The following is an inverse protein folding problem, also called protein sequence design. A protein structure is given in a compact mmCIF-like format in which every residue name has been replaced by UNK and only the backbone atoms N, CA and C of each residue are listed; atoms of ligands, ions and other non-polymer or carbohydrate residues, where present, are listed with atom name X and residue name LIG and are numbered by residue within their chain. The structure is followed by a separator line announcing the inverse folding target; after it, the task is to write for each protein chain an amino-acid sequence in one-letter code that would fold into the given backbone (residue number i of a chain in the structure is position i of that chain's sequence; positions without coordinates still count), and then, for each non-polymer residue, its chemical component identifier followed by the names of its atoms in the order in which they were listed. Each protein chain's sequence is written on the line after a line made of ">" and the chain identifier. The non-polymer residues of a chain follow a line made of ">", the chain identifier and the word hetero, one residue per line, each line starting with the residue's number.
data_IF_640503127049
#
_entry.id   IF_640503127049
#
_cell.length_a   1.000
_cell.length_b   1.000
_cell.length_c   1.000
_cell.angle_alpha   90.00
_cell.angle_beta   90.00
_cell.angle_gamma   90.00
#
_symmetry.space_group_name_H-M   'P 1'
#
loop_
_entity.id
_entity.type
_entity.pdbx_description
1 polymer ?
#
# COMPACT_ATOMS: atom_id res chain seq x y z
N UNK A 1 15.02 28.20 -20.31
CA UNK A 1 15.80 28.28 -19.21
C UNK A 1 15.13 28.00 -18.17
N UNK A 2 15.16 26.80 -17.49
CA UNK A 2 14.19 26.59 -16.32
C UNK A 2 14.41 27.42 -15.04
N UNK A 3 13.45 27.92 -14.71
CA UNK A 3 13.12 28.92 -13.73
C UNK A 3 13.72 28.15 -12.22
N UNK A 4 14.74 28.41 -12.12
CA UNK A 4 15.04 27.93 -10.91
C UNK A 4 13.90 28.09 -9.65
N UNK A 5 13.35 29.11 -9.78
CA UNK A 5 12.38 29.61 -8.34
C UNK A 5 11.09 28.52 -7.97
N UNK A 6 11.06 27.66 -9.04
CA UNK A 6 10.30 26.58 -9.69
C UNK A 6 10.65 25.43 -8.82
N UNK A 7 11.76 24.90 -8.41
CA UNK A 7 12.85 24.07 -8.28
C UNK A 7 12.96 24.35 -6.89
N UNK A 8 12.56 25.53 -6.01
CA UNK A 8 12.92 25.87 -4.59
C UNK A 8 11.48 26.54 -3.88
N UNK A 9 11.65 25.83 -2.97
CA UNK A 9 10.40 26.73 -1.84
C UNK A 9 10.70 28.19 -1.54
N UNK A 10 10.16 29.14 -0.93
CA UNK A 10 10.33 30.04 -0.46
C UNK A 10 11.38 30.61 0.10
N UNK A 11 11.74 29.73 1.15
CA UNK A 11 12.87 29.28 1.91
C UNK A 11 14.29 29.21 1.14
N UNK A 12 14.09 29.12 -0.06
CA UNK A 12 15.49 28.21 -0.83
C UNK A 12 15.63 26.83 -1.16
N UNK A 13 14.91 25.70 -0.26
CA UNK A 13 14.75 24.38 -0.12
C UNK A 13 14.27 23.85 -1.50
N UNK A 14 15.78 22.76 -2.29
CA UNK A 14 15.00 22.38 -3.57
C UNK A 14 13.81 21.26 -3.19
N UNK A 15 12.63 21.34 -4.42
CA UNK A 15 11.63 20.61 -4.44
C UNK A 15 12.00 19.63 -5.53
N UNK A 16 13.18 18.73 -5.28
CA UNK A 16 13.44 17.71 -6.04
C UNK A 16 12.59 17.02 -6.90
N UNK A 17 11.55 16.54 -6.17
CA UNK A 17 9.95 15.78 -5.98
C UNK A 17 9.04 16.43 -7.06
N UNK A 18 9.58 17.76 -7.15
CA UNK A 18 8.72 18.47 -8.62
C UNK A 18 8.26 17.76 -9.94
N UNK A 19 9.38 17.72 -10.64
CA UNK A 19 9.03 16.85 -12.10
C UNK A 19 8.12 15.50 -11.71
N UNK A 20 8.18 14.67 -10.71
CA UNK A 20 7.34 13.57 -10.74
C UNK A 20 5.79 14.00 -10.18
N UNK A 21 5.87 15.18 -9.63
CA UNK A 21 5.00 15.54 -8.90
C UNK A 21 4.09 16.53 -10.23
N UNK A 22 4.33 17.01 -10.60
CA UNK A 22 4.31 17.91 -12.08
C UNK A 22 3.33 16.77 -12.79
N UNK A 23 3.90 15.39 -13.37
CA UNK A 23 3.29 14.39 -13.88
C UNK A 23 2.30 14.03 -13.65
N UNK A 24 2.17 13.80 -12.14
CA UNK A 24 1.08 13.47 -11.67
C UNK A 24 -0.32 14.25 -11.39
N UNK A 25 -0.11 15.86 -11.48
CA UNK A 25 -0.33 16.60 -11.91
C UNK A 25 -1.26 17.06 -13.14
N UNK A 26 -0.69 16.49 -14.08
CA UNK A 26 -0.68 16.41 -15.32
C UNK A 26 -2.00 15.06 -15.72
N UNK A 27 -1.24 14.07 -14.66
CA UNK A 27 -2.37 12.85 -15.07
C UNK A 27 -3.52 13.04 -14.31
N UNK A 28 -3.63 14.16 -13.60
CA UNK A 28 -5.08 14.67 -12.92
C UNK A 28 -6.31 15.25 -13.82
N UNK A 29 -5.42 15.48 -14.56
CA UNK A 29 -6.24 16.80 -15.55
C UNK A 29 -6.59 15.97 -16.79
N UNK A 30 -5.84 14.50 -17.31
CA UNK A 30 -6.21 13.88 -18.27
C UNK A 30 -7.45 13.05 -18.21
N UNK A 31 -8.26 13.73 -19.18
CA UNK A 31 -9.86 13.37 -19.55
C UNK A 31 -10.51 13.60 -18.22
N UNK A 32 -10.21 14.49 -17.58
CA UNK A 32 -10.85 15.07 -16.41
C UNK A 32 -11.39 13.54 -15.39
N UNK A 33 -10.13 12.66 -15.75
CA UNK A 33 -10.78 11.48 -14.46
C UNK A 33 -10.84 11.62 -12.70
N UNK A 34 -9.91 12.89 -12.72
CA UNK A 34 -9.48 12.96 -11.64
C UNK A 34 -9.13 11.74 -10.36
N UNK A 35 -8.40 10.98 -10.72
CA UNK A 35 -8.21 9.92 -10.60
C UNK A 35 -6.73 9.99 -9.53
N UNK A 36 -6.08 11.00 -9.61
CA UNK A 36 -4.78 10.56 -8.73
C UNK A 36 -5.22 11.83 -6.87
N UNK A 37 -6.37 12.60 -7.50
CA UNK A 37 -6.96 13.39 -6.11
C UNK A 37 -7.91 12.56 -5.30
N UNK A 38 -8.58 11.24 -5.92
CA UNK A 38 -9.30 10.77 -5.33
C UNK A 38 -8.65 9.79 -4.36
N UNK A 39 -9.79 9.79 -3.13
CA UNK A 39 -9.34 9.86 -2.12
C UNK A 39 -8.86 8.18 -2.20
N UNK A 40 -9.08 7.10 -2.55
CA UNK A 40 -8.87 5.55 -2.86
C UNK A 40 -7.89 5.66 -3.90
N UNK A 41 -6.92 6.57 -4.20
CA UNK A 41 -6.22 6.73 -5.38
C UNK A 41 -4.50 5.85 -4.18
N UNK A 42 -4.15 6.33 -3.13
CA UNK A 42 -2.79 5.24 -2.54
C UNK A 42 -3.46 3.65 -2.65
N UNK A 43 -4.74 3.51 -2.61
CA UNK A 43 -4.97 2.23 -2.62
C UNK A 43 -4.66 1.41 -4.36
N UNK A 44 -4.83 2.20 -5.04
CA UNK A 44 -4.50 1.82 -6.32
C UNK A 44 -2.80 1.79 -6.44
N UNK A 45 -2.12 2.63 -5.91
CA UNK A 45 -0.74 2.61 -6.06
C UNK A 45 -0.25 1.26 -4.67
N UNK A 46 -1.24 0.74 -3.49
CA UNK A 46 -0.81 -0.48 -2.96
C UNK A 46 -0.96 -1.45 -3.74
N UNK A 47 -2.32 -1.37 -4.44
CA UNK A 47 -2.89 -2.75 -5.54
C UNK A 47 -1.74 -3.19 -6.02
N UNK A 48 -1.30 -2.30 -7.05
CA UNK A 48 -0.18 -1.99 -8.06
C UNK A 48 1.22 -2.44 -7.45
N UNK A 49 1.49 -1.91 -6.48
CA UNK A 49 2.73 -2.37 -5.57
C UNK A 49 2.48 -4.08 -5.46
N UNK A 50 1.48 -4.31 -4.69
CA UNK A 50 1.50 -5.64 -4.18
C UNK A 50 1.30 -6.99 -5.13
N UNK A 51 0.49 -6.56 -6.41
CA UNK A 51 0.61 -7.07 -7.42
C UNK A 51 2.48 -7.30 -8.01
N UNK A 52 2.47 -6.48 -8.37
CA UNK A 52 3.93 -6.50 -8.93
C UNK A 52 4.97 -7.19 -7.96
N UNK A 53 5.19 -6.70 -6.69
CA UNK A 53 6.27 -7.19 -5.86
C UNK A 53 5.82 -8.93 -5.59
N UNK A 54 4.51 -9.20 -5.10
CA UNK A 54 3.92 -10.59 -5.02
C UNK A 54 4.51 -11.65 -6.09
N UNK A 55 4.25 -11.08 -7.81
CA UNK A 55 4.32 -11.69 -9.10
C UNK A 55 6.29 -12.02 -8.71
N UNK A 56 7.37 -10.35 -8.60
CA UNK A 56 8.58 -10.83 -8.17
C UNK A 56 8.67 -12.05 -7.12
N UNK A 57 8.23 -12.29 -6.50
CA UNK A 57 8.42 -13.09 -5.15
C UNK A 57 8.27 -14.45 -5.37
N UNK A 58 6.78 -14.51 -6.62
CA UNK A 58 6.58 -15.38 -7.03
C UNK A 58 7.29 -16.47 -8.00
N UNK A 59 7.81 -15.62 -9.40
CA UNK A 59 8.91 -15.83 -10.10
C UNK A 59 9.93 -16.72 -9.09
N UNK A 60 10.55 -15.64 -8.57
CA UNK A 60 11.71 -15.78 -8.14
C UNK A 60 12.27 -16.40 -6.96
N UNK A 61 11.47 -16.66 -6.29
CA UNK A 61 11.04 -16.99 -4.65
C UNK A 61 10.15 -18.39 -4.47
N UNK A 62 8.92 -18.65 -4.57
CA UNK A 62 8.19 -18.93 -4.66
C UNK A 62 7.65 -20.48 -5.39
N UNK A 63 8.13 -19.92 -6.82
CA UNK A 63 7.97 -21.34 -7.72
C UNK A 63 8.88 -22.11 -7.59
N UNK A 64 10.63 -21.36 -7.16
CA UNK A 64 11.59 -22.27 -7.17
C UNK A 64 12.06 -22.76 -6.00
N UNK A 65 10.90 -22.31 -5.06
CA UNK A 65 11.25 -22.72 -3.51
C UNK A 65 12.26 -22.20 -2.93
N UNK A 66 12.55 -21.27 -3.32
CA UNK A 66 13.71 -20.36 -2.55
C UNK A 66 13.25 -19.60 -1.17
N UNK A 67 12.99 -19.17 -0.89
CA UNK A 67 12.96 -18.66 0.64
C UNK A 67 12.99 -19.67 1.59
N UNK A 68 14.36 -19.28 2.60
CA UNK A 68 14.53 -19.94 4.29
C UNK A 68 13.57 -19.59 4.45
N UNK A 69 12.52 -20.71 4.85
CA UNK A 69 11.39 -20.78 6.27
C UNK A 69 11.89 -21.59 7.27
N UNK A 70 12.10 -21.05 8.55
CA UNK A 70 12.48 -21.26 9.69
C UNK A 70 11.39 -22.30 10.71
N UNK A 71 9.87 -21.85 9.74
CA UNK A 71 9.00 -23.13 10.59
C UNK A 71 8.16 -24.31 9.82
N UNK A 72 8.55 -24.00 8.39
CA UNK A 72 8.11 -25.22 7.46
C UNK A 72 8.54 -25.06 6.33
N UNK A 73 9.72 -26.16 6.32
CA UNK A 73 10.81 -25.95 5.37
C UNK A 73 10.15 -26.99 4.46
N UNK A 74 9.49 -27.97 4.99
CA UNK A 74 9.08 -28.92 3.78
C UNK A 74 7.50 -28.73 3.40
N UNK A 75 6.90 -27.55 3.68
CA UNK A 75 5.75 -26.92 2.55
C UNK A 75 5.55 -25.74 2.03
N UNK A 76 5.25 -26.13 1.08
CA UNK A 76 4.90 -25.20 -0.13
C UNK A 76 3.88 -25.29 -1.12
N UNK A 77 2.93 -24.82 -1.60
CA UNK A 77 1.88 -24.46 -2.34
C UNK A 77 1.94 -25.09 -3.96
N UNK A 78 1.34 -25.93 -4.38
CA UNK A 78 0.97 -25.88 -6.06
C UNK A 78 1.51 -25.05 -6.53
N UNK A 79 2.13 -24.86 -8.02
CA UNK A 79 2.00 -24.38 -8.86
C UNK A 79 0.07 -23.37 -9.36
N UNK A 80 -0.46 -24.46 -9.32
CA UNK A 80 -2.00 -24.19 -9.44
C UNK A 80 -2.86 -23.74 -8.59
N UNK A 81 -2.08 -23.79 -6.89
CA UNK A 81 -2.33 -22.51 -6.25
C UNK A 81 -2.22 -21.22 -6.34
N UNK A 82 -0.63 -21.33 -6.39
CA UNK A 82 -0.10 -20.06 -6.77
C UNK A 82 -0.93 -19.56 -8.04
N UNK A 83 -1.04 -20.08 -8.91
CA UNK A 83 -1.83 -19.13 -9.81
C UNK A 83 -3.37 -18.89 -9.79
N UNK A 84 -3.75 -19.94 -9.10
CA UNK A 84 -5.14 -19.31 -8.72
C UNK A 84 -5.59 -18.47 -7.63
N UNK A 85 -4.75 -17.97 -6.66
CA UNK A 85 -4.21 -17.31 -5.57
C UNK A 85 -3.66 -15.70 -6.53
N UNK A 86 -2.93 -16.10 -7.00
CA UNK A 86 -2.62 -14.54 -8.17
C UNK A 86 -3.45 -13.86 -8.73
N UNK A 87 -4.17 -15.18 -9.38
CA UNK A 87 -5.14 -14.36 -10.58
C UNK A 87 -6.40 -13.62 -9.80
N UNK A 88 -6.94 -14.31 -9.02
CA UNK A 88 -7.88 -14.36 -7.56
C UNK A 88 -7.61 -12.68 -6.99
N UNK A 89 -6.57 -12.98 -6.67
CA UNK A 89 -6.52 -11.74 -5.63
C UNK A 89 -6.30 -10.34 -6.54
N UNK A 90 -5.65 -10.29 -7.32
CA UNK A 90 -5.62 -9.68 -8.66
C UNK A 90 -6.81 -8.66 -9.54
N UNK A 91 -7.09 -10.03 -9.70
CA UNK A 91 -8.55 -9.35 -9.82
C UNK A 91 -9.42 -8.50 -8.78
N UNK A 92 -9.40 -9.21 -8.35
CA UNK A 92 -10.35 -9.20 -6.72
C UNK A 92 -10.25 -7.36 -6.27
N UNK A 93 -8.96 -7.56 -5.92
CA UNK A 93 -8.36 -5.55 -5.82
C UNK A 93 -8.23 -4.53 -6.67
N UNK A 94 -8.58 -5.09 -7.71
CA UNK A 94 -8.57 -4.07 -9.31
C UNK A 94 -9.73 -3.80 -9.26
N UNK A 95 -10.95 -4.81 -9.08
CA UNK A 95 -12.10 -5.04 -9.12
C UNK A 95 -12.43 -3.91 -7.65
N UNK A 96 -12.20 -4.34 -6.27
CA UNK A 96 -12.43 -3.85 -5.77
C UNK A 96 -12.16 -2.23 -5.18
N UNK A 97 -11.36 -2.05 -5.88
CA UNK A 97 -10.88 -0.64 -5.93
C UNK A 97 -11.40 0.30 -7.35
N UNK A 98 -11.39 -0.23 -8.31
CA UNK A 98 -12.63 0.29 -9.60
C UNK A 98 -14.07 0.37 -9.27
N UNK A 99 -14.53 -0.30 -8.52
CA UNK A 99 -15.80 -0.07 -7.88
C UNK A 99 -15.82 0.85 -6.63
N UNK A 100 -14.89 1.26 -5.67
CA UNK A 100 -14.53 1.92 -4.67
C UNK A 100 -14.55 3.27 -5.59
N UNK A 101 -13.68 3.25 -6.67
CA UNK A 101 -13.69 4.99 -7.30
C UNK A 101 -14.86 5.12 -8.10
N UNK A 102 -15.79 3.80 -8.41
CA UNK A 102 -17.16 4.53 -9.06
C UNK A 102 -18.00 4.82 -8.30
N UNK A 103 -17.76 4.37 -7.22
CA UNK A 103 -19.23 4.19 -5.88
C UNK A 103 -19.25 5.75 -5.06
N UNK A 104 -17.35 6.23 -4.96
CA UNK A 104 -17.47 7.72 -4.10
C UNK A 104 -17.17 8.25 -5.08
N UNK A 105 -17.04 9.68 -4.71
CA UNK A 105 -16.45 11.34 -4.99
C UNK A 105 -15.94 12.25 -4.30
N UNK A 106 -14.61 11.41 -4.11
CA UNK A 106 -14.36 12.33 -2.39
C UNK A 106 -12.71 12.28 -3.04
N UNK A 107 -12.44 13.41 -3.33
CA UNK A 107 -11.21 14.19 -3.19
C UNK A 107 -10.64 15.23 -2.51
N UNK A 108 -9.32 15.16 -2.90
CA UNK A 108 -8.50 16.13 -1.65
C UNK A 108 -7.57 16.80 -2.68
N UNK A 109 -7.30 18.41 -2.14
CA UNK A 109 -6.74 19.16 -3.01
C UNK A 109 -5.52 18.66 -3.22
N UNK A 110 -5.26 18.81 -3.98
CA UNK A 110 -3.72 18.66 -4.85
C UNK A 110 -2.81 20.17 -4.66
N UNK A 111 -2.03 20.20 -3.88
CA UNK A 111 -1.14 21.19 -3.70
C UNK A 111 0.03 21.35 -4.95
N UNK A 112 0.04 22.39 -5.81
CA UNK A 112 1.14 22.99 -6.56
C UNK A 112 2.23 22.50 -6.37
N UNK A 113 3.22 22.52 -5.16
CA UNK A 113 4.44 22.36 -4.81
C UNK A 113 4.76 20.63 -4.32
N UNK A 114 5.45 20.32 -4.68
CA UNK A 114 5.54 19.58 -3.97
C UNK A 114 5.98 19.03 -2.60
N UNK A 115 6.46 17.61 -2.28
CA UNK A 115 6.84 17.87 -0.67
C UNK A 115 8.44 18.23 -0.73
N UNK A 116 9.43 18.85 -0.34
CA UNK A 116 10.60 18.87 0.32
C UNK A 116 11.27 17.34 0.49
N UNK A 117 12.31 16.92 0.15
CA UNK A 117 13.07 15.79 0.76
C UNK A 117 12.66 15.55 2.19
N UNK A 118 13.05 16.44 3.03
CA UNK A 118 12.95 16.36 4.23
C UNK A 118 11.50 15.78 5.20
N UNK A 119 10.71 17.00 4.37
CA UNK A 119 9.07 16.68 4.68
C UNK A 119 8.66 14.69 4.21
N UNK A 120 9.27 14.80 2.65
CA UNK A 120 8.88 13.45 2.78
C UNK A 120 9.49 12.31 3.48
N UNK A 121 10.83 12.40 3.95
CA UNK A 121 10.95 11.69 4.57
C UNK A 121 10.85 11.53 6.25
N UNK A 122 10.40 12.06 6.64
CA UNK A 122 9.75 12.60 8.09
C UNK A 122 8.74 12.17 8.19
N UNK A 123 7.36 12.10 6.77
CA UNK A 123 5.75 11.89 6.74
C UNK A 123 6.38 10.27 6.83
N UNK A 124 7.05 9.72 5.93
CA UNK A 124 7.42 8.35 5.90
C UNK A 124 7.40 8.04 6.64
N UNK A 125 8.76 8.02 7.65
CA UNK A 125 9.30 7.78 9.03
C UNK A 125 8.00 8.02 10.27
N UNK A 126 7.05 9.11 10.06
CA UNK A 126 6.40 9.07 10.95
C UNK A 126 5.26 7.97 10.92
N UNK A 127 4.62 7.88 9.89
CA UNK A 127 3.76 6.95 9.04
C UNK A 127 4.20 5.56 9.02
N UNK A 128 5.14 5.22 9.55
CA UNK A 128 5.75 3.58 9.57
C UNK A 128 5.79 3.60 10.83
N UNK A 129 6.29 4.36 11.86
CA UNK A 129 5.93 3.72 13.40
C UNK A 129 4.69 4.17 13.63
N UNK A 130 3.91 5.40 13.29
CA UNK A 130 2.54 5.10 13.86
C UNK A 130 1.83 3.87 13.52
N UNK A 131 2.05 3.54 11.78
CA UNK A 131 1.46 2.52 11.51
C UNK A 131 1.75 1.34 11.88
N UNK A 132 3.33 0.87 12.25
CA UNK A 132 3.63 -0.71 11.99
C UNK A 132 3.52 -0.77 14.33
N UNK A 133 3.50 0.26 14.42
CA UNK A 133 2.47 0.55 16.13
C UNK A 133 1.25 0.05 16.35
N UNK A 134 0.64 0.71 15.42
CA UNK A 134 -1.21 0.41 15.45
C UNK A 134 -1.29 -1.06 14.96
N UNK A 135 -0.38 -1.49 13.36
CA UNK A 135 -0.77 -2.93 13.60
C UNK A 135 -0.63 -3.92 14.40
N UNK A 136 0.76 -3.73 14.71
CA UNK A 136 1.36 -4.76 16.11
C UNK A 136 -0.38 -4.66 17.38
N UNK A 137 -0.40 -3.50 17.60
CA UNK A 137 -1.89 -3.79 18.71
C UNK A 137 -2.95 -4.17 18.49
N UNK A 138 -3.39 -3.95 16.59
CA UNK A 138 -4.50 -4.24 16.35
C UNK A 138 -4.31 -5.95 16.31
N UNK A 139 -3.04 -6.29 15.49
CA UNK A 139 -3.15 -8.29 15.55
C UNK A 139 -2.87 -9.09 16.85
N UNK A 140 -2.52 -7.90 17.51
CA UNK A 140 -2.89 -8.57 18.71
C UNK A 140 -4.15 -8.52 19.70
N UNK A 141 -5.23 -7.63 19.37
CA UNK A 141 -6.71 -7.61 19.43
C UNK A 141 -7.02 -8.67 18.96
N UNK A 142 -7.41 -8.93 17.74
CA UNK A 142 -7.62 -9.78 16.82
C UNK A 142 -7.10 -11.42 17.24
N UNK A 143 -6.19 -11.09 18.34
CA UNK A 143 -5.96 -13.08 19.14
C UNK A 143 -6.70 -12.96 19.87
N UNK A 144 -7.71 -12.28 20.56
CA UNK A 144 -8.91 -12.15 21.56
C UNK A 144 -9.41 -13.66 21.14
N UNK A 145 -10.23 -14.61 21.70
CA UNK A 145 -10.69 -15.61 21.16
C UNK A 145 -11.98 -15.65 20.27
N UNK A 146 -12.95 -14.56 20.50
CA UNK A 146 -14.25 -14.37 19.88
C UNK A 146 -13.72 -13.36 18.44
N UNK A 147 -12.74 -12.55 18.81
CA UNK A 147 -12.11 -11.98 17.46
C UNK A 147 -11.30 -12.86 16.58
N UNK A 148 -10.37 -13.51 16.88
CA UNK A 148 -10.15 -15.00 16.24
C UNK A 148 -10.92 -16.27 16.13
N UNK A 149 -11.37 -16.67 16.44
CA UNK A 149 -12.16 -17.83 15.91
C UNK A 149 -13.20 -17.01 14.51
N UNK A 150 -13.81 -15.53 14.76
CA UNK A 150 -14.43 -15.11 14.24
C UNK A 150 -14.16 -14.63 12.64
N UNK A 151 -13.17 -13.58 13.09
CA UNK A 151 -12.16 -12.88 11.79
C UNK A 151 -10.62 -13.02 11.75
N UNK A 152 -9.76 -13.16 12.58
CA UNK A 152 -8.46 -13.52 12.48
C UNK A 152 -8.33 -14.80 11.98
N UNK A 153 -9.11 -15.59 12.29
CA UNK A 153 -9.09 -17.27 11.91
C UNK A 153 -8.67 -17.49 10.14
N UNK A 154 -9.28 -16.87 9.47
CA UNK A 154 -9.16 -16.56 8.10
C UNK A 154 -7.74 -16.36 7.60
N UNK A 155 -6.79 -15.30 8.21
CA UNK A 155 -5.79 -15.21 7.94
C UNK A 155 -4.95 -16.48 8.48
N UNK A 156 -5.24 -17.09 9.73
CA UNK A 156 -4.68 -18.50 9.91
C UNK A 156 -4.45 -19.54 9.40
N UNK A 157 -5.49 -19.73 8.44
CA UNK A 157 -5.94 -20.90 7.72
C UNK A 157 -4.77 -21.31 6.58
N UNK A 158 -3.98 -20.56 6.07
CA UNK A 158 -2.67 -20.79 5.28
C UNK A 158 -1.32 -21.25 6.20
N UNK A 159 -1.21 -22.32 5.75
CA UNK A 159 -0.10 -22.69 6.59
C UNK A 159 1.53 -22.91 5.97
N UNK A 160 1.31 -22.49 4.93
CA UNK A 160 2.71 -22.10 3.49
C UNK A 160 2.93 -21.20 3.58
N UNK A 161 4.39 -20.93 3.81
CA UNK A 161 5.04 -19.41 3.61
C UNK A 161 4.85 -19.35 1.91
N UNK A 162 3.82 -18.04 1.39
CA UNK A 162 4.30 -17.94 0.14
C UNK A 162 3.71 -16.04 0.09
N UNK A 163 4.53 -15.10 -0.94
CA UNK A 163 4.02 -14.12 -0.97
C UNK A 163 2.69 -13.39 -1.10
N UNK A 164 1.95 -14.46 -1.14
CA UNK A 164 -0.01 -13.47 -1.45
C UNK A 164 -0.78 -14.39 -0.11
N UNK A 165 -0.14 -15.27 0.77
CA UNK A 165 -0.76 -15.27 1.83
C UNK A 165 -1.07 -14.29 2.42
N UNK A 166 -0.28 -13.26 2.89
CA UNK A 166 -0.86 -11.97 3.55
C UNK A 166 -1.91 -11.33 3.41
N UNK A 167 -2.44 -10.87 1.99
CA UNK A 167 -3.25 -10.56 1.93
C UNK A 167 -4.62 -10.99 1.67
N UNK A 168 -4.72 -12.88 2.09
CA UNK A 168 -5.80 -13.53 3.01
C UNK A 168 -6.36 -13.70 4.14
N UNK A 169 -7.03 -12.60 4.45
CA UNK A 169 -7.64 -12.14 5.48
C UNK A 169 -8.86 -11.44 5.31
N UNK A 170 -9.38 -11.69 6.42
CA UNK A 170 -11.29 -11.00 6.37
C UNK A 170 -11.37 -10.17 5.76
N UNK A 171 -12.43 -9.38 5.35
CA UNK A 171 -13.04 -7.96 4.90
C UNK A 171 -12.67 -7.17 6.37
N UNK A 172 -13.27 -7.21 7.51
CA UNK A 172 -12.78 -6.59 8.15
C UNK A 172 -11.29 -6.28 8.92
N UNK A 173 -10.69 -7.11 9.10
CA UNK A 173 -9.12 -7.10 8.99
C UNK A 173 -8.62 -5.95 7.82
N UNK A 174 -8.42 -6.41 6.54
CA UNK A 174 -8.69 -5.24 5.49
C UNK A 174 -9.00 -3.84 5.82
N UNK A 175 -10.31 -3.66 6.37
CA UNK A 175 -10.92 -2.57 6.46
C UNK A 175 -10.16 -1.69 7.81
N UNK A 176 -9.97 -2.52 8.56
CA UNK A 176 -9.12 -1.87 9.96
C UNK A 176 -7.38 -1.86 9.53
N UNK A 177 -6.98 -2.73 8.44
CA UNK A 177 -5.34 -2.09 7.85
C UNK A 177 -5.63 -0.52 7.04
N UNK A 178 -6.27 -0.95 6.29
CA UNK A 178 -6.79 0.59 5.50
C UNK A 178 -6.85 1.82 6.45
N UNK A 179 -7.98 1.72 7.59
CA UNK A 179 -7.84 2.61 8.56
C UNK A 179 -6.94 3.10 9.12
N UNK A 180 -6.29 2.43 9.39
CA UNK A 180 -4.49 2.36 9.91
C UNK A 180 -3.71 3.02 8.99
N UNK A 181 -3.57 2.43 7.54
CA UNK A 181 -2.87 3.24 7.04
C UNK A 181 -3.29 4.94 6.62
N UNK A 182 -4.60 5.22 6.37
CA UNK A 182 -4.89 6.38 5.42
C UNK A 182 -5.02 7.49 6.92
N UNK A 183 -5.74 6.87 7.72
CA UNK A 183 -6.46 7.78 9.05
C UNK A 183 -5.07 8.73 9.21
N UNK A 184 -3.39 8.22 9.84
CA UNK A 184 -2.95 9.34 10.25
C UNK A 184 -2.09 10.19 9.28
N UNK A 185 -1.53 9.36 8.12
CA UNK A 185 -1.30 10.88 7.15
C UNK A 185 -2.07 11.95 6.75
N UNK A 186 -3.55 11.45 6.58
CA UNK A 186 -4.87 12.43 6.20
C UNK A 186 -4.79 13.44 7.31
N UNK A 187 -4.80 12.80 8.62
CA UNK A 187 -5.04 13.69 10.33
C UNK A 187 -3.67 14.72 10.42
N UNK A 188 -2.60 14.06 9.91
CA UNK A 188 -1.55 15.00 9.95
C UNK A 188 -1.06 15.78 8.87
N UNK A 189 -1.61 15.88 8.21
CA UNK A 189 -1.86 16.79 7.16
C UNK A 189 -0.72 16.49 5.67
N UNK A 190 0.00 15.15 5.59
CA UNK A 190 0.52 14.66 4.52
C UNK A 190 0.97 14.96 3.63
N UNK A 191 1.87 15.15 2.65
CA UNK A 191 1.42 15.70 1.29
C UNK A 191 0.95 14.38 0.86
N UNK A 192 0.30 14.70 -0.29
CA UNK A 192 -0.61 13.58 -0.77
C UNK A 192 0.56 12.55 -1.37
N UNK A 193 1.56 13.29 -2.59
CA UNK A 193 2.88 12.54 -3.13
C UNK A 193 3.13 11.40 -2.03
N UNK A 194 3.91 12.32 -0.78
CA UNK A 194 4.36 11.33 -0.13
C UNK A 194 3.14 9.77 0.87
N UNK A 195 2.33 10.58 0.89
CA UNK A 195 1.60 9.47 1.42
C UNK A 195 1.02 8.19 0.19
N UNK A 196 1.40 8.44 -0.83
CA UNK A 196 1.43 7.54 -2.01
C UNK A 196 2.61 6.43 -2.13
N UNK A 197 3.68 7.11 -1.84
CA UNK A 197 4.88 6.87 -1.70
C UNK A 197 5.51 6.12 -0.37
N UNK A 198 4.37 6.53 0.56
CA UNK A 198 4.39 5.60 2.11
C UNK A 198 3.52 4.42 1.27
N UNK A 199 2.11 4.30 1.12
CA UNK A 199 1.56 3.03 0.36
C UNK A 199 2.20 2.67 -0.38
N UNK A 200 3.02 2.59 -1.15
CA UNK A 200 4.21 1.77 -1.85
C UNK A 200 5.30 0.91 -1.38
N UNK A 201 5.91 1.65 -0.14
CA UNK A 201 6.82 1.40 0.83
C UNK A 201 6.59 -0.14 1.62
N UNK A 202 5.36 0.67 2.23
CA UNK A 202 4.99 -0.46 3.39
C UNK A 202 4.13 -1.50 3.13
N UNK A 203 3.33 -1.72 1.69
CA UNK A 203 3.44 -2.80 1.46
C UNK A 203 4.87 -3.84 0.95
N UNK A 204 5.76 -3.16 0.42
CA UNK A 204 7.04 -4.20 0.30
C UNK A 204 7.24 -4.25 1.89
N UNK A 205 7.20 -3.44 2.94
CA UNK A 205 7.64 -4.22 4.17
C UNK A 205 6.47 -4.98 4.73
N UNK A 206 5.33 -4.83 4.29
CA UNK A 206 4.76 -5.76 4.59
C UNK A 206 4.91 -7.18 4.68
N UNK A 207 5.40 -7.56 3.57
CA UNK A 207 6.04 -9.15 2.79
C UNK A 207 7.04 -9.23 3.42
N UNK A 208 7.97 -8.71 3.97
CA UNK A 208 8.66 -9.12 4.68
C UNK A 208 8.97 -9.00 5.95
N UNK A 209 7.86 -9.15 6.97
CA UNK A 209 7.16 -9.98 7.94
C UNK A 209 6.57 -11.30 7.90
#
# INVERSE_FOLDING_TARGET
>A
MIDISLLTTPSGRPLVLQPLWDQLLELEQWRDLQLVSHALFPGVVATAAYIAICTYYTLFYDIPKYMDTKIQPSRWPTVGTLFFHTVVQSIGFTLMMTFGIYMTNYHIALPAEAPTLWQAFSDVTLSFVVGDSCTYWYHRMFHIPWLYRNIHSVHHQYYEPYSWSSAIIHPIEHACSLAIYYWYPILMGHHWLTLNIFAFIWVAWLLEQ
#
